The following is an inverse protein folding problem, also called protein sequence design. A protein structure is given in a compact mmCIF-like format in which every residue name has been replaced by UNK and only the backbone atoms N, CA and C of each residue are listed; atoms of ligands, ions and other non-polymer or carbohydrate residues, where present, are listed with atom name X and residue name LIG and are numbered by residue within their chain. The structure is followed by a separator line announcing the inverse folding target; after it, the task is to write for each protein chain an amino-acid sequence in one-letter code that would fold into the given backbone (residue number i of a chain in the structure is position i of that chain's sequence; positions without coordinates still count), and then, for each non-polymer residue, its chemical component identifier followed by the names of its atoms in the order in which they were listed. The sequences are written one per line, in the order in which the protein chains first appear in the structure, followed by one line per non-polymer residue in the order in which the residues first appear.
data_IF_405192365659
#
_entry.id   IF_405192365659
#
_cell.length_a   1.000
_cell.length_b   1.000
_cell.length_c   1.000
_cell.angle_alpha   90.00
_cell.angle_beta   90.00
_cell.angle_gamma   90.00
#
_symmetry.space_group_name_H-M   'P 1'
#
loop_
_entity.id
_entity.type
_entity.pdbx_description
1 polymer ?
#
# COMPACT_ATOMS: atom_id res chain seq x y z
N UNK A 1 -13.43 -75.18 3.23
CA UNK A 1 -12.37 -74.42 4.34
C UNK A 1 -12.13 -73.78 3.57
N UNK A 2 -12.41 -72.19 4.40
CA UNK A 2 -11.96 -70.53 3.77
C UNK A 2 -10.90 -70.23 3.54
N UNK A 3 -9.64 -71.52 3.68
CA UNK A 3 -8.11 -71.03 3.88
C UNK A 3 -8.04 -72.26 2.54
N UNK A 4 -8.50 -73.43 2.73
CA UNK A 4 -8.30 -74.30 1.30
C UNK A 4 -8.74 -74.09 0.02
N UNK A 5 -9.35 -73.17 -0.27
CA UNK A 5 -9.84 -72.96 -1.01
C UNK A 5 -10.11 -71.58 -1.85
N UNK A 6 -8.80 -70.86 -1.28
CA UNK A 6 -8.87 -69.35 -1.84
C UNK A 6 -6.80 -69.16 -1.24
N UNK A 7 -7.22 -68.57 -2.47
CA UNK A 7 -5.42 -68.16 -2.51
C UNK A 7 -5.42 -66.71 -1.47
N UNK A 8 -4.64 -66.66 -0.32
CA UNK A 8 -4.16 -65.72 0.90
C UNK A 8 -3.25 -64.95 -0.13
N UNK A 9 -3.42 -63.55 -0.59
CA UNK A 9 -2.69 -62.33 -0.64
C UNK A 9 -2.66 -61.67 0.51
N UNK A 10 -0.67 -61.68 0.79
CA UNK A 10 -1.01 -60.84 1.99
C UNK A 10 -0.01 -58.92 1.29
N UNK A 11 -1.10 -58.47 2.17
CA UNK A 11 -0.90 -56.87 2.34
C UNK A 11 -0.10 -56.37 3.14
N UNK A 12 0.92 -55.57 3.27
CA UNK A 12 1.95 -55.43 3.90
C UNK A 12 1.87 -53.85 4.28
N UNK A 13 2.11 -53.16 5.22
CA UNK A 13 2.45 -51.52 5.04
C UNK A 13 3.16 -51.45 3.95
N UNK A 14 3.14 -49.86 3.92
CA UNK A 14 3.76 -49.84 2.59
C UNK A 14 5.32 -48.67 2.93
N UNK A 15 6.15 -49.20 2.67
CA UNK A 15 7.43 -49.24 2.71
C UNK A 15 8.22 -47.92 2.85
N UNK A 16 8.71 -47.49 2.98
CA UNK A 16 9.61 -46.06 3.22
C UNK A 16 9.45 -45.67 1.82
N UNK A 17 9.99 -46.43 0.68
CA UNK A 17 10.36 -46.28 -0.69
C UNK A 17 8.81 -45.84 -1.03
N UNK A 18 7.54 -46.28 -0.89
CA UNK A 18 6.60 -46.52 -1.40
C UNK A 18 5.87 -45.24 -1.20
N UNK A 19 5.85 -44.83 0.41
CA UNK A 19 5.77 -43.86 1.04
C UNK A 19 6.39 -42.59 0.06
N UNK A 20 7.76 -42.28 0.16
CA UNK A 20 8.38 -41.20 -0.98
C UNK A 20 7.75 -41.07 -1.91
N UNK A 21 7.76 -42.31 -3.04
CA UNK A 21 7.22 -42.21 -4.34
C UNK A 21 5.78 -41.87 -4.65
N UNK A 22 4.99 -41.96 -3.58
CA UNK A 22 3.90 -41.32 -3.39
C UNK A 22 3.70 -40.35 -3.12
N UNK A 23 4.36 -40.07 -2.17
CA UNK A 23 4.13 -38.31 -2.07
C UNK A 23 4.81 -37.50 -3.09
N UNK A 24 6.27 -38.22 -3.47
CA UNK A 24 6.48 -37.07 -5.47
C UNK A 24 5.32 -37.53 -5.95
N UNK A 25 4.66 -38.04 -6.55
CA UNK A 25 3.67 -38.34 -7.33
C UNK A 25 2.71 -36.96 -7.49
N UNK A 26 2.21 -37.06 -6.06
CA UNK A 26 1.03 -35.95 -5.53
C UNK A 26 1.48 -34.49 -5.04
N UNK A 27 3.19 -34.22 -5.07
CA UNK A 27 3.76 -32.76 -4.39
C UNK A 27 4.41 -32.44 -5.88
N UNK A 28 4.81 -33.48 -7.47
CA UNK A 28 4.61 -32.51 -8.11
C UNK A 28 3.91 -32.04 -9.23
N UNK A 29 2.85 -31.76 -8.16
CA UNK A 29 1.39 -31.57 -8.89
C UNK A 29 1.68 -30.15 -8.19
N UNK A 30 1.79 -29.74 -7.49
CA UNK A 30 1.99 -28.43 -7.05
C UNK A 30 2.98 -27.29 -7.34
N UNK A 31 2.56 -26.43 -8.17
CA UNK A 31 3.43 -25.35 -8.58
C UNK A 31 4.30 -24.51 -8.23
N UNK A 32 3.50 -24.04 -6.70
CA UNK A 32 3.85 -23.69 -5.71
C UNK A 32 5.18 -23.93 -4.74
N UNK A 33 5.60 -25.72 -5.00
CA UNK A 33 6.69 -26.19 -4.81
C UNK A 33 7.78 -25.86 -5.04
N UNK A 34 8.88 -25.24 -5.31
CA UNK A 34 10.01 -25.87 -5.86
C UNK A 34 10.40 -26.88 -6.18
N UNK A 35 10.64 -27.54 -7.42
CA UNK A 35 11.42 -28.98 -7.81
C UNK A 35 12.33 -29.12 -6.80
N UNK A 36 13.21 -28.65 -6.19
CA UNK A 36 14.67 -28.41 -5.76
C UNK A 36 13.96 -29.04 -4.06
N UNK A 37 13.17 -28.38 -3.79
CA UNK A 37 12.39 -29.05 -2.27
C UNK A 37 11.36 -30.25 -2.51
N UNK A 38 11.16 -30.93 -2.94
CA UNK A 38 10.37 -31.96 -3.77
C UNK A 38 10.83 -33.51 -2.98
N UNK A 39 11.94 -33.55 -3.38
CA UNK A 39 12.88 -34.62 -2.84
C UNK A 39 13.17 -35.07 -0.99
N UNK A 40 13.27 -33.69 -0.39
CA UNK A 40 13.26 -33.64 0.95
C UNK A 40 12.26 -33.45 1.50
N UNK A 41 10.96 -32.59 0.85
CA UNK A 41 9.54 -32.95 1.21
C UNK A 41 9.18 -34.14 1.67
N UNK A 42 9.43 -35.05 0.28
CA UNK A 42 8.51 -36.17 0.32
C UNK A 42 9.44 -37.37 1.13
N UNK A 43 10.55 -37.54 1.78
CA UNK A 43 11.26 -37.88 2.45
C UNK A 43 11.25 -37.75 3.85
N UNK A 44 11.22 -36.30 4.27
CA UNK A 44 10.39 -35.83 5.22
C UNK A 44 8.68 -37.06 5.39
N UNK A 45 7.62 -36.24 4.41
CA UNK A 45 6.16 -36.96 4.84
C UNK A 45 6.75 -38.53 5.41
N UNK A 46 7.06 -39.45 4.08
CA UNK A 46 7.52 -40.82 4.42
C UNK A 46 8.50 -40.68 6.23
N UNK A 47 9.08 -39.71 6.63
CA UNK A 47 9.75 -40.15 7.91
C UNK A 47 8.65 -40.23 9.12
N UNK A 48 7.72 -38.43 8.91
CA UNK A 48 7.15 -38.54 9.85
C UNK A 48 5.97 -39.48 9.98
N UNK A 49 5.48 -40.37 8.94
CA UNK A 49 4.45 -41.17 8.81
C UNK A 49 4.75 -42.45 9.65
N UNK A 50 6.11 -42.80 9.09
CA UNK A 50 6.68 -43.91 10.33
C UNK A 50 7.38 -43.44 11.60
N UNK A 51 7.48 -42.37 11.87
CA UNK A 51 7.07 -42.14 13.27
C UNK A 51 6.27 -42.14 14.39
N UNK A 52 5.06 -41.47 13.13
CA UNK A 52 3.95 -42.03 14.20
C UNK A 52 3.64 -43.26 14.24
N UNK A 53 3.74 -44.00 13.32
CA UNK A 53 3.70 -45.60 13.50
C UNK A 53 4.16 -46.43 14.88
N UNK A 54 5.75 -45.80 14.77
CA UNK A 54 6.39 -45.90 16.05
C UNK A 54 5.87 -45.53 17.51
N UNK A 55 5.71 -44.12 17.34
CA UNK A 55 5.12 -43.81 18.85
C UNK A 55 3.71 -44.07 19.01
N UNK A 56 2.83 -44.41 18.39
CA UNK A 56 1.34 -45.11 18.13
C UNK A 56 1.50 -46.65 19.05
N UNK A 57 2.97 -47.75 18.79
CA UNK A 57 3.49 -48.49 19.37
C UNK A 57 3.79 -48.20 20.87
N UNK A 58 4.61 -46.85 21.43
CA UNK A 58 4.23 -46.66 22.69
C UNK A 58 3.44 -46.27 23.26
N UNK A 59 2.52 -45.36 22.62
CA UNK A 59 1.43 -44.75 23.21
C UNK A 59 0.13 -46.38 23.25
N UNK A 60 0.09 -46.84 22.78
CA UNK A 60 -0.35 -48.42 23.55
C UNK A 60 0.13 -48.90 24.70
N UNK A 61 1.54 -48.96 24.56
CA UNK A 61 2.29 -49.51 25.78
C UNK A 61 2.44 -49.11 26.99
N UNK A 62 2.46 -47.61 27.15
CA UNK A 62 1.85 -46.93 28.30
C UNK A 62 0.64 -46.67 28.38
N UNK A 63 -0.30 -45.73 27.26
CA UNK A 63 -1.85 -45.49 27.70
C UNK A 63 -3.14 -47.02 27.56
N UNK A 64 -1.85 -47.41 27.46
CA UNK A 64 -3.20 -49.16 26.75
C UNK A 64 -4.31 -48.45 25.97
N UNK A 65 -4.00 -47.58 25.05
CA UNK A 65 -5.07 -46.94 23.90
C UNK A 65 -4.19 -47.21 22.19
N UNK A 66 -5.29 -47.51 21.21
CA UNK A 66 -4.66 -48.15 20.40
C UNK A 66 -5.09 -46.67 19.17
N UNK A 67 -4.01 -46.28 18.34
CA UNK A 67 -4.63 -45.63 17.42
C UNK A 67 -3.93 -46.07 16.58
N UNK A 68 -4.49 -46.26 15.25
CA UNK A 68 -3.88 -46.35 13.93
C UNK A 68 -3.79 -45.67 13.28
N UNK A 69 -2.44 -45.61 12.10
CA UNK A 69 -2.40 -45.54 11.08
C UNK A 69 -2.52 -46.23 9.84
N UNK A 70 -3.38 -45.52 8.74
CA UNK A 70 -3.57 -45.95 7.59
C UNK A 70 -2.76 -45.51 6.58
N UNK A 71 -2.72 -46.19 4.97
CA UNK A 71 -2.39 -45.35 3.48
C UNK A 71 -3.53 -43.97 3.61
N UNK A 72 -4.54 -44.02 4.17
CA UNK A 72 -5.28 -43.13 3.82
C UNK A 72 -5.06 -42.22 4.57
N UNK A 73 -4.52 -42.10 5.91
CA UNK A 73 -3.94 -41.09 6.73
C UNK A 73 -2.81 -40.32 6.64
N UNK A 74 -1.92 -41.35 5.45
CA UNK A 74 -0.82 -40.51 4.58
C UNK A 74 -1.23 -39.58 3.72
N UNK A 75 -2.60 -40.48 2.85
CA UNK A 75 -2.72 -39.20 1.59
C UNK A 75 -3.44 -38.10 2.05
N UNK A 76 -4.41 -38.19 3.49
CA UNK A 76 -4.80 -36.95 4.03
C UNK A 76 -3.62 -36.12 4.39
N UNK A 77 -2.50 -36.49 5.03
CA UNK A 77 -1.35 -35.48 5.07
C UNK A 77 -0.85 -34.93 4.24
N UNK A 78 -0.43 -35.65 2.98
CA UNK A 78 -0.19 -34.94 2.29
C UNK A 78 -1.28 -33.93 1.41
N UNK A 79 -2.26 -34.26 1.41
CA UNK A 79 -3.69 -33.27 0.43
C UNK A 79 -3.68 -32.14 2.17
N UNK A 80 -3.39 -32.30 3.44
CA UNK A 80 -3.94 -31.19 4.11
C UNK A 80 -2.46 -30.03 3.68
N UNK A 81 -1.12 -30.81 3.47
CA UNK A 81 0.02 -30.24 3.10
C UNK A 81 0.14 -29.26 2.52
N UNK A 82 -0.51 -29.92 0.68
CA UNK A 82 -1.04 -29.33 -0.58
C UNK A 82 -1.73 -27.96 -0.60
N UNK A 83 -2.39 -27.89 0.70
CA UNK A 83 -3.77 -27.11 0.74
C UNK A 83 -3.17 -26.05 1.31
N UNK A 84 -2.09 -26.59 2.90
CA UNK A 84 -2.02 -24.82 3.21
C UNK A 84 -1.14 -24.62 2.61
N UNK A 85 -0.27 -25.00 1.74
CA UNK A 85 1.42 -24.63 0.91
C UNK A 85 0.54 -23.79 0.35
N UNK A 86 -0.55 -24.02 -1.09
CA UNK A 86 -1.29 -23.30 -1.85
C UNK A 86 -1.84 -22.13 -1.30
N UNK A 87 -2.37 -22.04 0.21
CA UNK A 87 -2.89 -21.36 1.10
C UNK A 87 -2.30 -20.01 1.33
N UNK A 88 -1.39 -20.64 2.08
CA UNK A 88 0.11 -19.74 2.44
C UNK A 88 0.80 -18.52 1.38
N UNK A 89 1.12 -19.25 0.51
CA UNK A 89 1.49 -18.50 -0.77
C UNK A 89 0.91 -17.72 -1.66
N UNK A 90 -0.76 -18.11 -1.76
CA UNK A 90 -1.62 -16.79 -2.07
C UNK A 90 -1.63 -15.31 -0.81
N UNK A 91 -1.97 -16.34 0.21
CA UNK A 91 -1.75 -15.04 1.04
C UNK A 91 -0.35 -14.14 1.42
N UNK A 92 0.55 -14.45 0.99
CA UNK A 92 1.73 -14.03 1.02
C UNK A 92 2.10 -13.12 -0.39
N UNK A 93 1.56 -13.85 -1.54
CA UNK A 93 1.25 -13.02 -2.58
C UNK A 93 0.74 -11.68 -2.58
N UNK A 94 -0.46 -11.78 -1.99
CA UNK A 94 -1.43 -10.76 -1.93
C UNK A 94 -0.57 -9.81 -1.05
N UNK A 95 -0.32 -9.97 -0.09
CA UNK A 95 0.91 -9.15 1.21
C UNK A 95 1.78 -8.70 0.42
N UNK A 96 2.52 -8.95 -0.24
CA UNK A 96 3.77 -8.59 -1.47
C UNK A 96 3.09 -7.50 -2.36
N UNK A 97 1.68 -8.19 -3.12
CA UNK A 97 1.47 -6.99 -3.66
C UNK A 97 1.10 -6.01 -3.45
N UNK A 98 0.12 -6.04 -2.02
CA UNK A 98 -0.17 -4.81 -1.26
C UNK A 98 0.82 -3.56 -0.68
N UNK A 99 1.69 -4.51 -0.68
CA UNK A 99 2.98 -3.64 -0.54
C UNK A 99 4.09 -2.70 -1.33
N UNK A 100 3.78 -3.99 -2.57
CA UNK A 100 4.40 -2.68 -3.71
C UNK A 100 3.61 -1.96 -4.31
N UNK A 101 2.26 -2.15 -4.60
CA UNK A 101 1.30 -0.62 -4.61
C UNK A 101 1.56 0.39 -3.45
N UNK A 102 1.67 -0.24 -2.43
CA UNK A 102 2.25 0.56 -1.37
C UNK A 102 2.92 1.48 -1.41
N UNK A 103 4.29 0.96 -2.04
CA UNK A 103 5.27 1.60 -2.13
C UNK A 103 5.09 2.45 -3.51
N UNK A 104 4.65 2.00 -4.57
CA UNK A 104 4.90 3.21 -5.38
C UNK A 104 4.11 4.49 -5.55
N UNK A 105 2.61 4.41 -4.74
CA UNK A 105 1.74 5.37 -4.54
C UNK A 105 2.51 6.37 -3.27
N UNK A 106 3.68 5.98 -2.67
CA UNK A 106 4.33 6.55 -1.82
C UNK A 106 5.50 7.54 -2.66
N UNK A 107 6.01 6.60 -3.13
CA UNK A 107 6.99 7.45 -3.94
C UNK A 107 6.20 8.13 -5.04
N UNK A 108 5.19 8.05 -5.70
CA UNK A 108 4.52 8.76 -6.71
C UNK A 108 3.87 10.57 -5.99
N UNK A 109 3.83 9.91 -4.51
CA UNK A 109 3.20 11.38 -3.94
C UNK A 109 4.28 12.09 -3.48
N UNK A 110 5.52 11.62 -3.20
CA UNK A 110 6.73 12.01 -2.67
C UNK A 110 7.13 13.28 -4.01
N UNK A 111 7.36 12.45 -5.07
CA UNK A 111 7.38 13.35 -6.52
C UNK A 111 6.72 14.00 -6.46
N UNK A 112 5.55 14.56 -6.44
CA UNK A 112 4.42 15.34 -6.46
C UNK A 112 3.85 16.55 -5.85
N UNK A 113 4.64 16.04 -4.49
CA UNK A 113 5.53 17.08 -3.10
C UNK A 113 6.37 17.97 -3.37
N UNK A 114 7.37 17.01 -4.13
CA UNK A 114 8.47 18.04 -4.48
C UNK A 114 7.94 18.98 -5.80
N UNK A 115 7.44 18.13 -6.93
CA UNK A 115 7.03 19.41 -8.08
C UNK A 115 5.91 20.45 -7.39
N UNK A 116 5.54 20.58 -6.21
CA UNK A 116 4.50 21.29 -5.43
C UNK A 116 5.41 22.24 -5.06
N UNK A 117 6.34 21.92 -4.11
CA UNK A 117 7.16 22.93 -3.52
C UNK A 117 7.96 23.89 -4.55
N UNK A 118 8.48 23.27 -5.64
CA UNK A 118 9.23 23.88 -6.65
C UNK A 118 7.97 25.45 -7.47
N UNK A 119 7.22 24.41 -7.48
CA UNK A 119 6.15 25.63 -7.87
C UNK A 119 5.65 26.63 -6.95
N UNK A 120 5.28 26.05 -5.71
CA UNK A 120 5.03 27.32 -4.56
C UNK A 120 6.72 28.20 -4.75
N UNK A 121 7.57 27.88 -4.66
CA UNK A 121 8.87 28.74 -4.58
C UNK A 121 8.74 29.74 -5.35
N UNK A 122 8.52 29.33 -6.74
CA UNK A 122 8.39 30.42 -8.03
C UNK A 122 7.15 31.06 -7.63
N UNK A 123 6.33 30.71 -7.02
CA UNK A 123 4.55 31.45 -7.08
C UNK A 123 5.10 32.91 -5.80
N UNK A 124 5.91 32.09 -4.53
CA UNK A 124 6.31 33.25 -3.68
C UNK A 124 6.64 34.58 -4.43
N UNK A 125 8.03 34.13 -5.23
CA UNK A 125 8.99 35.31 -5.56
C UNK A 125 8.18 36.08 -6.68
N UNK A 126 7.64 35.59 -7.57
CA UNK A 126 6.16 36.33 -8.45
C UNK A 126 5.15 37.03 -7.46
N UNK A 127 4.22 36.81 -6.15
CA UNK A 127 3.87 37.41 -5.54
C UNK A 127 4.28 38.57 -4.92
N UNK A 128 5.84 38.48 -4.26
CA UNK A 128 6.33 39.67 -3.37
C UNK A 128 6.99 40.49 -4.77
N UNK A 129 7.01 40.40 -5.66
CA UNK A 129 7.75 41.81 -7.22
C UNK A 129 6.29 42.21 -7.55
N UNK A 130 5.26 41.13 -7.41
CA UNK A 130 3.68 42.27 -7.45
C UNK A 130 3.17 43.02 -6.51
N UNK A 131 3.37 42.73 -5.02
CA UNK A 131 2.79 43.36 -4.05
C UNK A 131 4.07 44.62 -3.96
N UNK A 132 4.99 44.35 -4.23
CA UNK A 132 6.51 45.79 -4.14
C UNK A 132 5.64 46.60 -5.33
N UNK A 133 5.59 45.90 -6.04
CA UNK A 133 5.03 46.78 -7.38
C UNK A 133 3.66 47.67 -7.18
N UNK A 134 2.57 47.02 -6.41
CA UNK A 134 1.28 47.56 -5.91
C UNK A 134 1.45 48.76 -4.50
N UNK A 135 2.60 47.97 -4.04
CA UNK A 135 3.14 49.11 -2.91
C UNK A 135 3.58 50.55 -3.45
N UNK A 136 4.68 50.45 -4.33
CA UNK A 136 4.68 51.84 -4.80
C UNK A 136 3.60 52.28 -5.89
N UNK A 137 2.80 51.51 -6.36
CA UNK A 137 1.85 52.56 -7.09
C UNK A 137 0.84 53.01 -5.92
N UNK A 138 0.79 52.25 -4.79
CA UNK A 138 -0.22 53.44 -3.51
C UNK A 138 0.38 54.68 -3.28
N UNK A 139 2.16 54.22 -2.89
CA UNK A 139 2.98 55.85 -2.63
C UNK A 139 2.39 56.65 -3.49
N UNK A 140 2.98 56.20 -5.33
CA UNK A 140 2.47 57.45 -6.08
C UNK A 140 1.25 57.25 -6.37
N UNK A 141 -0.03 57.21 -5.71
CA UNK A 141 -1.45 57.21 -5.80
C UNK A 141 -1.80 58.52 -4.76
N UNK A 142 -1.19 58.20 -3.41
CA UNK A 142 -1.13 58.94 -1.99
C UNK A 142 -0.64 60.55 -2.53
N UNK A 143 0.64 60.62 -2.91
CA UNK A 143 1.42 61.74 -3.76
C UNK A 143 0.26 62.36 -4.01
N UNK A 144 -0.24 61.90 -5.43
CA UNK A 144 -0.84 62.35 -6.76
C UNK A 144 -2.36 63.24 -6.15
N UNK A 145 -2.74 62.38 -5.05
CA UNK A 145 -4.03 62.53 -4.67
C UNK A 145 -4.20 64.01 -3.41
N UNK A 146 -2.79 63.70 -2.78
CA UNK A 146 -2.22 64.92 -2.05
C UNK A 146 -2.22 66.08 -3.00
N UNK A 147 -1.59 66.19 -4.03
CA UNK A 147 -1.31 67.33 -4.94
C UNK A 147 -2.69 67.97 -5.26
N UNK A 148 -3.65 67.04 -6.09
CA UNK A 148 -5.06 67.19 -6.21
C UNK A 148 -6.07 68.22 -5.30
N UNK A 149 -5.66 67.08 -4.11
CA UNK A 149 -6.53 68.04 -2.76
C UNK A 149 -5.89 69.66 -2.97
N UNK A 150 -4.85 69.57 -2.59
CA UNK A 150 -3.75 71.41 -2.23
C UNK A 150 -4.70 72.19 -3.89
N UNK A 151 -4.27 72.14 -5.08
CA UNK A 151 -4.71 72.69 -5.87
C UNK A 151 -6.35 73.07 -6.22
N UNK A 152 -7.02 71.83 -5.66
CA UNK A 152 -9.08 72.13 -5.43
C UNK A 152 -8.97 73.24 -4.08
N UNK A 153 -8.10 73.24 -3.28
CA UNK A 153 -8.10 74.01 -2.22
C UNK A 153 -8.07 75.51 -2.74
N UNK A 154 -6.80 75.62 -3.46
CA UNK A 154 -6.24 76.79 -4.18
C UNK A 154 -7.65 77.38 -5.11
N UNK A 155 -7.64 76.40 -6.10
CA UNK A 155 -8.66 76.84 -7.12
C UNK A 155 -10.36 77.04 -6.04
N UNK A 156 -10.36 76.62 -5.10
CA UNK A 156 -11.98 76.95 -4.76
C UNK A 156 -11.88 77.98 -3.79
N UNK A 157 -10.27 78.89 -3.68
CA UNK A 157 -10.26 79.90 -2.52
C UNK A 157 -10.23 81.17 -3.95
N UNK A 158 -9.86 80.64 -5.07
CA UNK A 158 -9.68 81.75 -6.32
C UNK A 158 -11.20 81.90 -6.55
N UNK A 159 -11.97 80.87 -6.90
CA UNK A 159 -13.12 81.38 -7.26
C UNK A 159 -14.26 81.62 -6.21
N UNK A 160 -13.95 81.30 -4.32
CA UNK A 160 -14.56 82.58 -3.66
C UNK A 160 -14.54 83.97 -3.75
N UNK A 161 -12.86 84.09 -3.69
CA UNK A 161 -12.08 86.01 -4.55
C UNK A 161 -12.66 86.55 -5.32
N UNK A 162 -13.26 85.69 -6.80
CA UNK A 162 -13.50 86.27 -8.08
C UNK A 162 -15.16 86.30 -7.37
N UNK A 163 -15.83 85.31 -6.97
CA UNK A 163 -17.36 85.47 -6.64
C UNK A 163 -17.75 86.79 -5.67
N UNK A 164 -16.74 87.00 -4.44
CA UNK A 164 -16.97 88.71 -3.93
C UNK A 164 -16.15 89.55 -4.93
N UNK A 165 -15.49 89.69 -5.59
CA UNK A 165 -15.01 90.96 -6.82
C UNK A 165 -16.31 91.16 -7.63
N UNK A 166 -17.27 90.11 -8.04
CA UNK A 166 -17.92 90.45 -9.03
C UNK A 166 -19.36 90.60 -7.94
N UNK A 167 -19.80 90.49 -7.25
CA UNK A 167 -20.63 91.06 -6.26
C UNK A 167 -20.52 92.44 -6.19
N UNK A 168 -19.29 93.11 -5.30
CA UNK A 168 -18.60 94.33 -5.42
C UNK A 168 -18.61 95.15 -6.96
N UNK A 169 -18.40 94.28 -7.87
CA UNK A 169 -18.67 95.36 -9.33
C UNK A 169 -19.85 95.56 -9.45
N UNK A 170 -21.22 94.20 -9.18
CA UNK A 170 -22.18 95.04 -9.36
C UNK A 170 -22.76 95.42 -8.78
N UNK A 171 -22.45 96.01 -7.19
CA UNK A 171 -22.77 96.72 -6.25
C UNK A 171 -22.23 98.34 -7.02
N UNK A 172 -21.52 98.32 -7.42
CA UNK A 172 -20.63 99.63 -7.96
C UNK A 172 -21.88 100.19 -9.32
N UNK A 173 -22.14 99.00 -9.78
CA UNK A 173 -22.83 99.30 -11.31
C UNK A 173 -24.16 99.58 -11.05
N UNK A 174 -24.86 99.71 -10.18
CA UNK A 174 -26.05 100.97 -9.43
C UNK A 174 -25.57 101.62 -9.26
#
# INVERSE_FOLDING_TARGET
GLVNSTAINWFHEWPQEALISVSKKFLQKLEVLPAIYLDSVARFMSFVHTQVNATSRVYLQSERRYNYTTPKSFLEQISLYAKLLLQKSAELAGKVDRLENGLDKLKSTADQVDDLKEKLAIQEVELQVKNDAADALIEIVRVETEKVSTEKAIADGEERKVALIATEVSKKQQ
#
